data_IF_263495823442
#
_entry.id   IF_263495823442
#
_cell.length_a   1.000
_cell.length_b   1.000
_cell.length_c   1.000
_cell.angle_alpha   90.00
_cell.angle_beta   90.00
_cell.angle_gamma   90.00
#
_symmetry.space_group_name_H-M   'P 1'
#
loop_
_entity.id
_entity.type
_entity.pdbx_description
1 polymer ?
#
# COMPACT_ATOMS: atom_id res chain seq x y z
N UNK A 1 2.80 -4.45 -44.56
CA UNK A 1 3.19 -3.55 -43.81
C UNK A 1 2.82 -4.19 -42.14
N UNK A 2 3.75 -4.49 -41.30
CA UNK A 2 3.45 -5.09 -39.90
C UNK A 2 2.24 -5.15 -39.04
N UNK A 3 1.66 -6.15 -38.67
CA UNK A 3 0.60 -6.04 -37.54
C UNK A 3 1.23 -5.07 -36.05
N UNK A 4 0.57 -4.24 -36.01
CA UNK A 4 0.78 -3.67 -34.35
C UNK A 4 -0.08 -4.56 -33.56
N UNK A 5 0.51 -5.58 -32.91
CA UNK A 5 -0.22 -6.22 -31.57
C UNK A 5 -0.87 -5.29 -30.64
N UNK A 6 -2.56 -5.43 -30.83
CA UNK A 6 -3.49 -4.99 -29.59
C UNK A 6 -2.75 -4.98 -28.58
N UNK A 7 -2.73 -3.96 -27.42
CA UNK A 7 -2.34 -4.24 -26.31
C UNK A 7 -3.58 -4.38 -25.44
N UNK A 8 -2.72 -5.65 -24.82
CA UNK A 8 -3.52 -6.63 -23.76
C UNK A 8 -3.85 -5.71 -22.81
N UNK A 9 -5.16 -5.23 -22.99
CA UNK A 9 -5.79 -4.81 -21.38
C UNK A 9 -5.42 -6.44 -20.99
N UNK A 10 -4.79 -6.52 -19.77
CA UNK A 10 -4.65 -7.60 -18.92
C UNK A 10 -6.30 -6.97 -17.87
N UNK A 11 -7.21 -7.72 -18.41
CA UNK A 11 -8.43 -7.65 -17.68
C UNK A 11 -8.25 -7.38 -16.45
N UNK A 12 -7.89 -6.92 -15.57
CA UNK A 12 -8.29 -7.22 -13.77
C UNK A 12 -9.57 -8.17 -13.83
N UNK A 13 -9.57 -9.31 -13.40
CA UNK A 13 -11.15 -9.54 -13.27
C UNK A 13 -11.99 -8.75 -12.29
N UNK A 14 -13.18 -8.15 -13.05
CA UNK A 14 -14.33 -8.08 -12.28
C UNK A 14 -14.09 -6.23 -11.72
N UNK A 15 -14.43 -5.74 -13.03
CA UNK A 15 -14.78 -4.03 -13.17
C UNK A 15 -14.43 -3.30 -11.97
N UNK A 16 -13.11 -3.31 -11.39
CA UNK A 16 -12.85 -2.56 -10.19
C UNK A 16 -11.86 -1.76 -10.85
N UNK A 17 -12.47 -0.16 -10.06
CA UNK A 17 -11.09 0.72 -10.95
C UNK A 17 -10.13 0.68 -9.80
N UNK A 18 -8.46 0.22 -10.81
CA UNK A 18 -7.58 0.21 -10.05
C UNK A 18 -7.03 2.00 -9.43
N UNK A 19 -6.33 1.90 -8.54
CA UNK A 19 -5.83 3.31 -8.00
C UNK A 19 -4.56 3.07 -7.32
N UNK A 20 -3.47 3.36 -7.90
CA UNK A 20 -1.82 3.00 -8.04
C UNK A 20 -1.24 4.21 -7.29
N UNK A 21 -1.96 5.28 -7.34
CA UNK A 21 -0.99 6.65 -6.56
C UNK A 21 -1.71 6.97 -5.55
N UNK A 22 -1.01 7.61 -4.62
CA UNK A 22 -2.03 8.51 -2.74
C UNK A 22 -2.50 9.71 -3.15
N UNK A 23 -1.91 10.48 -4.39
CA UNK A 23 -3.10 11.44 -5.24
C UNK A 23 -3.88 11.17 -5.27
N UNK A 24 -4.15 9.81 -6.62
CA UNK A 24 -5.54 9.96 -7.12
C UNK A 24 -6.45 9.09 -6.14
N UNK A 25 -5.91 8.47 -5.04
CA UNK A 25 -6.90 7.81 -3.86
C UNK A 25 -7.28 9.10 -3.35
N UNK A 26 -6.76 10.05 -2.74
CA UNK A 26 -6.66 11.46 -2.39
C UNK A 26 -7.73 12.25 -3.21
N UNK A 27 -7.77 12.09 -4.32
CA UNK A 27 -8.73 13.28 -4.79
C UNK A 27 -10.12 12.12 -5.24
N UNK A 28 -10.00 10.96 -5.49
CA UNK A 28 -11.28 10.02 -4.83
C UNK A 28 -11.99 10.51 -3.34
N UNK A 29 -11.56 10.52 -2.38
CA UNK A 29 -11.63 10.40 -1.00
C UNK A 29 -12.23 12.03 -0.88
N UNK A 30 -11.33 12.84 -1.56
CA UNK A 30 -12.15 14.32 -1.50
C UNK A 30 -13.09 14.47 -1.97
N UNK A 31 -13.72 13.95 -3.06
CA UNK A 31 -15.42 13.79 -4.08
C UNK A 31 -16.10 13.36 -3.43
N UNK A 32 -15.30 12.16 -2.54
CA UNK A 32 -16.31 11.57 -1.84
C UNK A 32 -17.21 10.86 -2.60
N UNK A 33 -16.86 10.13 -3.47
CA UNK A 33 -16.62 9.15 -4.75
C UNK A 33 -17.05 7.68 -3.39
N UNK A 34 -18.15 6.81 -4.59
CA UNK A 34 -18.04 5.57 -3.91
C UNK A 34 -16.79 4.89 -3.64
N UNK A 35 -16.37 4.38 -2.90
CA UNK A 35 -14.88 3.57 -3.09
C UNK A 35 -15.32 2.15 -2.78
N UNK A 36 -16.65 1.67 -2.89
CA UNK A 36 -16.55 -0.13 -3.01
C UNK A 36 -16.11 -0.52 -4.24
N UNK A 37 -15.51 -0.36 -4.93
CA UNK A 37 -15.06 -0.63 -6.16
C UNK A 37 -13.79 -0.78 -6.49
N UNK A 38 -13.01 -0.02 -5.61
CA UNK A 38 -11.50 0.81 -5.83
C UNK A 38 -10.60 -1.04 -5.37
N UNK A 39 -9.85 -1.50 -6.51
CA UNK A 39 -8.74 -2.12 -6.07
C UNK A 39 -7.26 -0.97 -5.82
N UNK A 40 -6.87 -1.45 -4.26
CA UNK A 40 -5.56 -0.37 -4.15
C UNK A 40 -4.70 -1.14 -4.49
N UNK A 41 -3.30 -0.53 -5.38
CA UNK A 41 -2.18 -1.08 -5.72
C UNK A 41 -1.09 -0.13 -5.53
N UNK A 42 -0.65 -0.72 -4.00
CA UNK A 42 0.57 0.42 -3.82
C UNK A 42 1.74 -0.46 -3.48
N UNK A 43 3.04 0.20 -3.43
CA UNK A 43 4.24 -0.19 -3.09
C UNK A 43 4.56 0.36 -1.99
N UNK A 44 5.22 -1.03 -0.82
CA UNK A 44 5.08 -0.99 0.22
C UNK A 44 6.43 -0.44 0.97
N UNK A 45 6.37 0.58 1.34
CA UNK A 45 7.89 1.02 2.04
C UNK A 45 8.19 0.05 3.32
N UNK A 46 7.19 0.58 4.39
CA UNK A 46 7.72 -0.03 5.83
C UNK A 46 6.68 -0.26 6.55
N UNK A 47 6.85 -1.15 7.39
CA UNK A 47 5.96 -1.98 8.51
C UNK A 47 6.39 -1.44 9.76
N UNK A 48 5.66 -0.79 10.55
CA UNK A 48 5.70 -0.23 11.92
C UNK A 48 4.73 -0.65 13.22
N UNK A 49 5.16 -1.24 14.62
CA UNK A 49 4.43 -1.82 15.35
C UNK A 49 3.84 -0.86 15.74
N UNK A 50 2.74 -0.87 16.76
CA UNK A 50 2.23 0.02 17.20
C UNK A 50 1.20 -0.58 18.27
N UNK A 51 0.87 -0.28 19.67
CA UNK A 51 0.51 -0.60 20.52
C UNK A 51 -1.05 0.44 21.47
N UNK A 52 -1.93 -0.17 21.27
CA UNK A 52 -3.44 0.32 21.95
C UNK A 52 -3.47 0.31 22.66
N UNK A 53 -3.32 0.55 23.77
CA UNK A 53 -3.37 0.25 25.44
C UNK A 53 -3.02 -1.91 25.28
N UNK A 54 -4.35 -2.79 25.32
CA UNK A 54 -3.74 -4.68 25.58
C UNK A 54 -3.55 -4.89 23.73
N UNK A 55 -4.12 -3.93 23.15
CA UNK A 55 -4.30 -4.44 21.84
C UNK A 55 -2.65 -3.90 20.85
N UNK A 56 -2.21 -4.86 19.83
CA UNK A 56 -0.93 -4.86 18.97
C UNK A 56 -1.64 -4.60 17.61
N UNK A 57 -1.00 -3.58 16.92
CA UNK A 57 -1.80 -3.14 15.49
C UNK A 57 -0.15 -3.06 14.75
N UNK A 58 -0.09 -3.58 13.43
CA UNK A 58 1.04 -3.53 12.51
C UNK A 58 0.28 -1.92 11.95
N UNK A 59 1.00 -0.85 11.33
CA UNK A 59 0.85 0.26 10.43
C UNK A 59 1.46 -0.16 9.20
N UNK A 60 1.15 -0.41 8.05
CA UNK A 60 1.79 -0.18 6.41
C UNK A 60 1.96 1.02 6.21
N UNK A 61 3.32 1.01 5.58
CA UNK A 61 3.66 2.38 4.61
C UNK A 61 3.36 2.22 3.62
N UNK A 62 2.45 3.27 2.59
CA UNK A 62 2.60 2.90 1.36
C UNK A 62 2.89 3.96 0.11
N UNK A 63 3.39 3.66 -0.91
CA UNK A 63 3.44 4.87 -1.44
C UNK A 63 2.90 3.91 -3.21
N UNK A 64 3.02 5.21 -4.19
CA UNK A 64 2.18 4.93 -5.48
C UNK A 64 3.33 3.80 -6.40
N UNK A 65 2.54 3.20 -6.23
CA UNK A 65 3.20 1.59 -7.16
C UNK A 65 4.37 2.02 -7.85
N UNK A 66 4.14 2.62 -9.09
CA UNK A 66 5.35 2.97 -10.14
C UNK A 66 6.38 3.71 -9.35
N UNK A 67 6.46 4.57 -8.74
CA UNK A 67 7.21 5.71 -7.51
C UNK A 67 9.02 4.96 -8.15
N UNK A 68 9.90 5.88 -9.10
CA UNK A 68 10.97 5.16 -9.97
C UNK A 68 11.69 5.31 -8.72
N UNK A 69 12.02 5.67 -7.82
CA UNK A 69 13.17 6.12 -6.76
C UNK A 69 13.31 4.38 -5.95
N UNK A 70 14.45 4.52 -5.67
CA UNK A 70 14.93 2.94 -4.87
C UNK A 70 14.50 3.23 -3.32
N UNK A 71 14.11 1.27 -3.08
CA UNK A 71 13.43 1.29 -1.81
C UNK A 71 14.37 2.59 -0.47
N UNK A 72 15.63 2.21 -0.92
CA UNK A 72 16.78 2.61 0.18
C UNK A 72 16.73 4.27 0.02
N UNK A 73 16.20 5.16 -0.92
CA UNK A 73 16.34 6.15 -1.08
C UNK A 73 14.98 6.83 -0.40
N UNK A 74 14.13 6.18 -1.00
CA UNK A 74 13.07 6.31 0.03
C UNK A 74 12.72 6.18 1.46
N UNK A 75 13.53 5.08 1.97
CA UNK A 75 13.14 5.02 2.73
C UNK A 75 14.11 6.15 4.06
N UNK A 76 15.29 6.40 3.00
CA UNK A 76 15.72 7.10 3.77
C UNK A 76 15.18 8.80 4.21
N UNK A 77 14.18 9.10 2.99
CA UNK A 77 13.66 10.23 3.18
C UNK A 77 12.27 10.22 4.22
N UNK A 78 11.65 9.21 4.27
CA UNK A 78 10.30 8.73 4.91
C UNK A 78 10.62 7.97 6.43
N UNK A 79 11.28 6.83 6.16
CA UNK A 79 11.45 6.45 7.38
C UNK A 79 12.30 6.97 8.65
N UNK A 80 13.30 7.34 8.24
CA UNK A 80 14.12 8.24 9.11
C UNK A 80 13.95 9.51 9.96
N UNK A 81 13.07 10.36 9.18
CA UNK A 81 12.27 11.79 9.88
C UNK A 81 10.93 11.24 9.87
N UNK A 82 10.64 9.91 10.06
CA UNK A 82 9.31 9.54 10.34
C UNK A 82 8.72 10.13 11.90
N UNK A 83 9.34 10.06 12.78
CA UNK A 83 8.94 10.08 14.00
C UNK A 83 9.01 12.05 14.42
N UNK A 84 9.91 12.31 13.74
CA UNK A 84 10.02 13.72 14.14
C UNK A 84 8.34 14.87 13.14
N UNK A 85 7.96 13.66 11.88
CA UNK A 85 7.38 14.65 10.93
C UNK A 85 6.25 13.66 10.70
N UNK A 86 5.79 12.99 11.53
CA UNK A 86 4.63 11.96 11.20
C UNK A 86 3.45 12.52 10.76
N UNK A 87 3.16 13.37 10.88
CA UNK A 87 1.95 14.30 10.10
C UNK A 87 2.09 14.66 8.46
N UNK A 88 3.11 14.71 8.31
CA UNK A 88 3.34 15.36 6.85
C UNK A 88 3.73 14.52 6.22
N UNK A 89 4.63 13.44 6.50
CA UNK A 89 5.23 11.93 6.24
C UNK A 89 3.88 11.56 5.73
N UNK A 90 2.57 10.99 6.92
CA UNK A 90 1.74 10.49 6.37
C UNK A 90 0.65 10.99 5.84
N UNK A 91 0.87 12.20 5.31
CA UNK A 91 -0.01 13.07 4.24
C UNK A 91 0.56 12.41 2.94
N UNK A 92 1.81 11.94 2.73
CA UNK A 92 2.08 11.67 1.61
C UNK A 92 2.28 10.55 1.22
N UNK A 93 1.48 9.79 2.07
CA UNK A 93 1.20 8.22 1.94
C UNK A 93 -0.05 7.34 2.11
N UNK A 94 -0.10 6.53 1.82
CA UNK A 94 -1.04 5.39 1.86
C UNK A 94 -1.09 4.78 3.59
N UNK A 95 -1.57 4.91 4.28
CA UNK A 95 -1.32 3.93 5.97
C UNK A 95 -2.30 2.97 5.92
N UNK A 96 -2.44 1.69 5.98
CA UNK A 96 -3.01 0.80 5.79
C UNK A 96 -3.29 -0.13 7.78
N UNK A 97 -3.60 0.04 8.21
CA UNK A 97 -3.47 -0.79 9.66
C UNK A 97 -4.36 -1.86 10.34
N UNK A 98 -3.45 -2.67 10.13
CA UNK A 98 -4.01 -4.68 10.46
C UNK A 98 -3.67 -4.61 12.04
N UNK A 99 -4.76 -5.35 12.54
CA UNK A 99 -4.97 -5.74 13.71
C UNK A 99 -4.52 -7.32 14.23
N UNK A 100 -3.38 -7.51 15.29
CA UNK A 100 -3.09 -8.72 16.25
C UNK A 100 -1.59 -9.39 15.30
N UNK A 101 -1.44 -8.40 14.80
CA UNK A 101 -0.32 -8.68 13.79
C UNK A 101 1.36 -8.20 14.59
N UNK A 102 2.47 -8.98 14.14
CA UNK A 102 3.52 -8.44 14.39
C UNK A 102 4.44 -8.02 13.37
N UNK A 103 5.52 -7.01 13.19
CA UNK A 103 5.99 -6.55 11.99
C UNK A 103 6.73 -7.33 11.61
N UNK A 104 7.40 -8.52 12.02
CA UNK A 104 8.44 -9.22 11.67
C UNK A 104 7.62 -10.52 11.56
N UNK A 105 6.79 -10.56 11.25
CA UNK A 105 5.68 -11.68 10.64
C UNK A 105 5.86 -12.17 9.15
N UNK A 106 6.90 -13.56 8.83
CA UNK A 106 6.74 -14.15 7.24
C UNK A 106 5.83 -14.02 6.74
N UNK A 107 4.32 -13.78 7.00
CA UNK A 107 3.23 -13.87 6.26
C UNK A 107 2.78 -12.03 6.00
N UNK A 108 4.34 -11.48 5.82
CA UNK A 108 3.82 -10.28 5.71
C UNK A 108 4.18 -9.73 4.50
N UNK A 109 4.19 -8.86 3.75
CA UNK A 109 5.03 -9.04 2.43
C UNK A 109 6.16 -7.63 2.70
N UNK A 110 7.35 -8.34 2.05
CA UNK A 110 8.91 -7.80 2.18
C UNK A 110 8.20 -6.07 1.82
N UNK A 111 9.15 -4.98 2.55
CA UNK A 111 9.66 -3.73 2.09
C UNK A 111 10.21 -3.96 0.79
N UNK A 112 9.24 -2.99 -0.30
CA UNK A 112 9.90 -2.70 -1.78
C UNK A 112 8.42 -3.64 -2.40
N UNK A 113 7.63 -4.25 -2.27
CA UNK A 113 6.70 -5.31 -3.03
C UNK A 113 5.74 -4.30 -3.33
N UNK A 114 4.88 -4.89 -4.22
CA UNK A 114 3.32 -4.28 -4.90
C UNK A 114 2.51 -4.91 -4.12
N UNK A 115 1.34 -4.69 -3.53
CA UNK A 115 0.54 -5.70 -2.68
C UNK A 115 -0.63 -4.61 -3.25
N UNK A 116 -1.18 -5.44 -3.54
CA UNK A 116 -2.92 -5.19 -3.94
C UNK A 116 -3.72 -5.22 -2.63
N UNK A 117 -4.65 -4.52 -2.61
CA UNK A 117 -5.69 -4.57 -1.17
C UNK A 117 -6.82 -3.98 -1.96
N UNK A 118 -7.53 -5.71 -1.78
CA UNK A 118 -8.96 -6.16 -2.28
C UNK A 118 -10.08 -5.62 -1.66
N UNK A 119 -10.09 -5.50 -0.43
CA UNK A 119 -10.86 -5.47 0.63
C UNK A 119 -10.48 -4.54 1.76
N UNK A 120 -11.62 -3.23 2.46
CA UNK A 120 -10.83 -2.57 3.66
C UNK A 120 -12.30 -1.92 4.26
N UNK A 121 -11.66 -1.14 4.93
CA UNK A 121 -12.50 -0.75 6.37
C UNK A 121 -11.94 0.66 6.62
N UNK A 122 -12.96 1.48 6.63
CA UNK A 122 -13.00 3.06 7.60
C UNK A 122 -11.61 3.69 6.47
N UNK A 123 -11.85 3.17 5.38
CA UNK A 123 -10.97 4.48 3.56
C UNK A 123 -11.28 5.73 4.20
N UNK A 124 -10.59 6.50 4.28
CA UNK A 124 -11.16 8.31 4.81
C UNK A 124 -9.99 8.71 4.47
N UNK A 125 -9.88 10.02 4.45
CA UNK A 125 -8.47 10.93 4.74
C UNK A 125 -8.86 11.56 6.41
N UNK A 126 -7.45 11.23 6.95
CA UNK A 126 -7.89 11.89 8.10
C UNK A 126 -7.06 13.62 8.18
N UNK A 127 -6.96 14.27 8.77
CA UNK A 127 -7.13 15.74 8.66
C UNK A 127 -7.11 16.07 7.45
N UNK A 128 -7.53 15.64 6.82
CA UNK A 128 -8.36 16.20 5.26
C UNK A 128 -7.02 15.92 4.73
N UNK A 129 -5.71 15.21 4.62
CA UNK A 129 -4.91 14.72 4.12
C UNK A 129 -3.94 13.66 3.72
N UNK A 130 -4.50 13.28 4.94
CA UNK A 130 -3.79 11.70 5.55
C UNK A 130 -4.61 10.44 4.65
N UNK A 131 -4.53 9.48 3.82
CA UNK A 131 -5.07 8.52 3.28
C UNK A 131 -5.04 7.15 4.44
N UNK A 132 -5.93 7.14 5.08
CA UNK A 132 -5.44 5.80 5.76
C UNK A 132 -6.85 4.78 5.78
N UNK A 133 -6.77 3.41 5.68
CA UNK A 133 -7.98 2.61 5.64
C UNK A 133 -7.29 1.47 6.92
N UNK A 134 -8.24 0.65 7.26
CA UNK A 134 -7.80 -0.49 7.96
C UNK A 134 -8.47 -1.95 6.94
N UNK A 135 -7.22 -3.05 7.14
CA UNK A 135 -7.30 -4.11 5.85
C UNK A 135 -7.24 -5.23 7.40
N UNK A 136 -7.23 -6.02 6.47
CA UNK A 136 -6.82 -7.73 6.85
C UNK A 136 -5.75 -8.36 6.14
N UNK A 137 -4.69 -9.20 6.67
CA UNK A 137 -4.24 -10.35 5.86
C UNK A 137 -4.44 -10.62 4.72
N UNK A 138 -6.02 -11.65 4.67
CA UNK A 138 -6.09 -12.57 3.84
C UNK A 138 -6.86 -11.50 2.80
N UNK A 139 -6.99 -10.50 2.73
CA UNK A 139 -7.51 -9.22 2.01
C UNK A 139 -6.16 -8.25 0.98
N UNK A 140 -5.05 -8.85 1.42
CA UNK A 140 -4.01 -8.35 0.68
C UNK A 140 -3.30 -9.49 -0.31
N UNK A 141 -3.23 -9.32 -1.42
CA UNK A 141 -2.28 -9.96 -2.69
C UNK A 141 -0.88 -9.27 -2.78
N UNK A 142 0.15 -10.38 -2.72
CA UNK A 142 1.31 -9.58 -3.47
C UNK A 142 2.43 -10.99 -4.37
N UNK A 143 2.52 -10.50 -5.42
CA UNK A 143 3.72 -11.37 -5.55
C UNK A 143 5.11 -11.92 -4.85
N UNK A 144 5.19 -13.07 -4.31
CA UNK A 144 6.61 -13.26 -3.35
C UNK A 144 7.78 -13.50 -4.26
N UNK A 145 8.74 -12.87 -4.31
CA UNK A 145 9.74 -12.81 -5.07
C UNK A 145 9.95 -13.93 -4.89
N UNK A 146 10.32 -14.94 -5.66
CA UNK A 146 10.77 -16.24 -5.70
C UNK A 146 12.10 -15.91 -5.09
N UNK A 147 12.27 -16.86 -3.77
CA UNK A 147 13.79 -16.97 -3.51
C UNK A 147 14.37 -17.49 -4.36
N UNK A 148 15.56 -17.40 -5.12
CA UNK A 148 15.93 -18.47 -6.07
C UNK A 148 16.84 -19.35 -5.10
N UNK A 149 16.48 -20.50 -4.48
CA UNK A 149 17.42 -21.32 -3.45
C UNK A 149 18.13 -22.02 -4.84
N UNK A 150 19.88 -21.12 -4.65
CA UNK A 150 20.82 -21.28 -5.28
C UNK A 150 21.24 -22.65 -4.11
N UNK A 151 20.64 -23.39 -4.30
CA UNK A 151 21.47 -25.00 -4.13
C UNK A 151 23.02 -25.19 -4.28
N UNK A 152 23.69 -25.04 -4.16
CA UNK A 152 25.29 -25.04 -3.57
C UNK A 152 26.02 -26.56 -4.75
#
# INVERSE_FOLDING_TARGET
MRELLGARAVEAEQGATVVDSVEGLREVLRRKEPTSKLLLRMKLLWISDHAYGQWKLIRMHFVDAQAPETLDDMLSVFKVSYEANRQDIDSLLLTATLWNLESDSELLPSPGTIVDINEYSNLQLYNDTQCQLTTRLSQLSWEQANAEVQLK
#
